data_IF_651487833614
#
_entry.id   IF_651487833614
#
_cell.length_a   1.000
_cell.length_b   1.000
_cell.length_c   1.000
_cell.angle_alpha   90.00
_cell.angle_beta   90.00
_cell.angle_gamma   90.00
#
_symmetry.space_group_name_H-M   'P 1'
#
loop_
_entity.id
_entity.type
_entity.pdbx_description
1 polymer ?
#
# COMPACT_ATOMS: atom_id res chain seq x y z
N UNK A 1 17.46 -3.79 18.95
CA UNK A 1 17.06 -4.72 18.56
C UNK A 1 17.15 -4.92 16.94
N UNK A 2 17.62 -5.80 16.18
CA UNK A 2 17.42 -5.88 14.12
C UNK A 2 16.10 -6.20 14.05
N UNK A 3 15.28 -4.97 13.66
CA UNK A 3 13.93 -6.22 12.98
C UNK A 3 14.11 -7.26 12.06
N UNK A 4 14.91 -7.08 11.10
CA UNK A 4 15.33 -7.88 10.13
C UNK A 4 15.81 -9.39 10.79
N UNK A 5 16.57 -8.81 11.53
CA UNK A 5 17.05 -10.43 12.14
C UNK A 5 16.00 -11.13 13.03
N UNK A 6 15.27 -10.24 13.79
CA UNK A 6 13.94 -11.01 14.83
C UNK A 6 13.23 -11.64 13.26
N UNK A 7 12.29 -10.74 12.27
CA UNK A 7 11.67 -11.97 11.36
C UNK A 7 12.63 -12.83 10.33
N UNK A 8 13.91 -12.55 10.02
CA UNK A 8 14.57 -14.10 10.03
C UNK A 8 14.42 -14.94 10.88
N UNK A 9 14.51 -14.31 12.09
CA UNK A 9 14.89 -16.15 12.62
C UNK A 9 13.26 -16.37 13.01
N UNK A 10 12.38 -15.85 12.59
CA UNK A 10 10.66 -16.72 13.24
C UNK A 10 10.29 -16.72 11.57
N UNK A 11 9.20 -18.22 11.95
CA UNK A 11 8.54 -18.63 11.20
C UNK A 11 6.96 -18.25 11.12
N UNK A 12 6.21 -17.78 12.36
CA UNK A 12 4.86 -18.05 12.37
C UNK A 12 4.87 -16.49 13.42
N UNK A 13 4.01 -15.33 12.20
CA UNK A 13 3.72 -14.33 12.43
C UNK A 13 2.77 -13.76 11.89
N UNK A 14 1.81 -12.93 13.55
CA UNK A 14 0.10 -12.71 12.98
C UNK A 14 0.78 -11.23 12.98
N UNK A 15 -0.05 -11.09 12.05
CA UNK A 15 -0.57 -9.02 12.44
C UNK A 15 -1.73 -8.30 12.50
N UNK A 16 -1.94 -7.78 13.75
CA UNK A 16 -2.72 -7.14 14.20
C UNK A 16 -3.14 -6.04 14.01
N UNK A 17 -4.42 -5.19 13.64
CA UNK A 17 -5.00 -4.17 13.87
C UNK A 17 -5.92 -3.83 14.30
N UNK A 18 -6.24 -2.20 14.74
CA UNK A 18 -8.01 -1.70 14.79
C UNK A 18 -9.10 -2.93 14.16
N UNK A 19 -9.69 -2.71 14.97
CA UNK A 19 -11.56 -2.91 14.16
C UNK A 19 -11.73 -2.04 13.53
N UNK A 20 -12.02 -1.07 13.23
CA UNK A 20 -12.19 -0.17 12.70
C UNK A 20 -10.94 1.13 11.93
N UNK A 21 -10.12 0.21 11.03
CA UNK A 21 -8.98 0.28 10.83
C UNK A 21 -9.02 1.27 9.72
N UNK A 22 -8.72 2.56 9.98
CA UNK A 22 -8.36 3.17 8.36
C UNK A 22 -7.71 2.16 7.03
N UNK A 23 -7.83 2.89 5.97
CA UNK A 23 -7.29 2.90 4.80
C UNK A 23 -5.78 2.79 4.89
N UNK A 24 -5.37 3.65 5.02
CA UNK A 24 -3.68 3.31 6.03
C UNK A 24 -3.30 2.00 6.71
N UNK A 25 -3.78 2.00 7.57
CA UNK A 25 -3.72 0.66 8.45
C UNK A 25 -4.18 -0.68 7.84
N UNK A 26 -5.01 -0.59 6.79
CA UNK A 26 -5.31 -1.87 5.87
C UNK A 26 -4.32 -1.96 4.69
N UNK A 27 -4.00 -0.92 4.09
CA UNK A 27 -2.83 -0.86 3.43
C UNK A 27 -1.43 -1.34 3.74
N UNK A 28 -1.06 -1.08 4.83
CA UNK A 28 -0.07 -1.43 5.81
C UNK A 28 -0.02 -2.97 6.22
N UNK A 29 -1.16 -2.68 6.58
CA UNK A 29 -0.98 -4.54 7.21
C UNK A 29 -0.97 -5.55 6.10
N UNK A 30 -2.13 -5.57 4.95
CA UNK A 30 -1.85 -6.32 3.78
C UNK A 30 -0.43 -6.19 3.15
N UNK A 31 0.19 -4.89 2.81
CA UNK A 31 1.88 -5.02 2.70
C UNK A 31 2.88 -6.21 3.41
N UNK A 32 2.39 -5.71 4.45
CA UNK A 32 3.28 -6.64 5.18
C UNK A 32 2.99 -8.00 5.19
N UNK A 33 1.80 -8.32 5.13
CA UNK A 33 1.31 -9.77 5.19
C UNK A 33 1.54 -10.15 3.82
N UNK A 34 1.73 -9.77 2.13
CA UNK A 34 2.20 -9.93 1.61
C UNK A 34 3.50 -9.98 1.58
N UNK A 35 4.56 -9.29 2.14
CA UNK A 35 5.55 -9.03 2.21
C UNK A 35 6.00 -10.65 2.94
N UNK A 36 5.95 -10.84 3.93
CA UNK A 36 5.99 -12.12 5.04
C UNK A 36 6.03 -13.58 4.28
N UNK A 37 4.93 -13.63 3.65
CA UNK A 37 4.59 -14.34 2.65
C UNK A 37 5.68 -14.59 1.56
N UNK A 38 6.15 -13.14 0.99
CA UNK A 38 6.86 -13.29 -0.35
C UNK A 38 8.23 -14.16 0.33
N UNK A 39 8.67 -13.77 1.37
CA UNK A 39 10.33 -14.50 2.16
C UNK A 39 9.63 -15.64 2.87
N UNK A 40 8.62 -16.60 2.53
CA UNK A 40 8.54 -17.82 2.84
C UNK A 40 7.97 -18.14 4.56
N UNK A 41 8.05 -17.04 5.07
CA UNK A 41 7.19 -16.79 6.59
C UNK A 41 5.57 -16.96 6.49
N UNK A 42 4.92 -17.90 7.44
CA UNK A 42 3.56 -17.88 7.63
C UNK A 42 2.83 -16.70 8.61
N UNK A 43 2.28 -15.90 7.92
CA UNK A 43 1.81 -14.97 8.12
C UNK A 43 0.40 -15.10 8.17
N UNK A 44 -0.60 -14.43 9.01
CA UNK A 44 -2.09 -14.37 9.51
C UNK A 44 -2.02 -13.08 10.27
N UNK A 45 -3.70 -13.11 10.01
CA UNK A 45 -4.59 -11.79 11.06
C UNK A 45 -5.14 -12.53 12.23
N UNK A 46 -4.67 -12.53 13.40
CA UNK A 46 -5.01 -13.34 14.56
C UNK A 46 -6.50 -12.68 15.23
N UNK A 47 -6.99 -11.69 14.84
CA UNK A 47 -8.05 -10.96 15.21
C UNK A 47 -9.22 -11.65 14.83
N UNK A 48 -10.06 -12.23 16.00
CA UNK A 48 -11.65 -11.82 16.34
C UNK A 48 -12.47 -11.15 15.18
N UNK A 49 -11.74 -10.25 14.94
CA UNK A 49 -12.60 -9.11 14.13
C UNK A 49 -12.09 -8.26 13.29
N UNK A 50 -11.83 -8.93 11.74
CA UNK A 50 -10.74 -8.26 11.30
C UNK A 50 -11.77 -7.34 10.60
N UNK A 51 -10.51 -6.18 10.12
CA UNK A 51 -11.45 -5.05 9.80
C UNK A 51 -12.29 -5.20 7.92
N UNK A 52 -13.25 -4.82 7.81
CA UNK A 52 -14.13 -5.21 6.68
C UNK A 52 -13.06 -5.56 5.10
N UNK A 53 -12.91 -3.97 5.36
CA UNK A 53 -11.88 -4.04 4.05
C UNK A 53 -10.93 -4.88 3.63
N UNK A 54 -10.11 -5.47 4.53
CA UNK A 54 -9.43 -6.04 4.85
C UNK A 54 -9.41 -7.98 4.63
N UNK A 55 -11.23 -8.18 5.12
CA UNK A 55 -11.64 -9.31 4.66
C UNK A 55 -12.43 -9.62 3.41
N UNK A 56 -12.86 -8.36 2.69
CA UNK A 56 -13.61 -8.43 1.60
C UNK A 56 -12.23 -9.01 0.24
N UNK A 57 -10.97 -8.17 0.93
CA UNK A 57 -9.93 -7.99 -0.08
C UNK A 57 -9.46 -9.86 -0.42
N UNK A 58 -9.03 -10.48 1.25
CA UNK A 58 -8.77 -11.63 1.48
C UNK A 58 -9.51 -12.66 0.73
N UNK A 59 -11.03 -12.39 0.85
CA UNK A 59 -12.03 -13.22 0.04
C UNK A 59 -12.14 -13.27 -1.34
N UNK A 60 -11.59 -12.33 -1.83
CA UNK A 60 -11.15 -12.10 -3.37
C UNK A 60 -10.18 -12.85 -4.20
N UNK A 61 -8.96 -13.26 -2.94
CA UNK A 61 -8.22 -13.37 -3.75
C UNK A 61 -7.87 -15.10 -3.01
N UNK A 62 -8.65 -15.28 -2.39
CA UNK A 62 -8.74 -16.65 -1.57
C UNK A 62 -9.92 -17.58 -2.31
N UNK A 63 -9.83 -18.55 -3.21
CA UNK A 63 -10.38 -19.84 -3.63
C UNK A 63 -10.66 -20.21 -2.27
N UNK A 64 -12.40 -20.28 -1.91
CA UNK A 64 -12.72 -21.63 -1.15
C UNK A 64 -11.67 -22.67 -0.70
N UNK A 65 -11.18 -23.16 0.39
CA UNK A 65 -10.55 -24.05 0.39
C UNK A 65 -11.08 -24.44 1.71
N UNK A 66 -11.89 -25.60 0.67
CA UNK A 66 -12.47 -26.67 2.21
C UNK A 66 -11.60 -27.57 2.72
N UNK A 67 -11.19 -27.37 4.33
CA UNK A 67 -10.37 -28.42 4.69
C UNK A 67 -11.53 -29.37 5.56
N UNK A 68 -11.05 -30.93 5.04
CA UNK A 68 -11.74 -31.53 5.99
C UNK A 68 -11.11 -32.48 6.65
N UNK A 69 -10.71 -32.94 7.92
CA UNK A 69 -9.71 -33.41 8.77
C UNK A 69 -10.55 -34.64 9.34
N UNK A 70 -10.03 -35.99 9.18
CA UNK A 70 -10.05 -37.10 10.11
C UNK A 70 -9.54 -37.17 10.84
N UNK A 71 -9.46 -37.90 12.15
CA UNK A 71 -8.51 -38.81 13.15
C UNK A 71 -8.55 -40.17 12.82
N UNK A 72 -8.81 -40.53 11.68
CA UNK A 72 -8.82 -42.33 11.26
C UNK A 72 -7.98 -42.25 10.28
N UNK A 73 -7.74 -43.52 9.43
CA UNK A 73 -6.89 -43.42 8.55
C UNK A 73 -7.82 -43.86 7.57
N UNK A 74 -7.93 -42.88 6.40
CA UNK A 74 -8.52 -43.21 5.22
C UNK A 74 -7.48 -44.52 4.18
N UNK A 75 -8.63 -45.18 3.84
CA UNK A 75 -8.09 -46.59 2.83
C UNK A 75 -8.60 -45.59 1.56
N UNK A 76 -9.16 -44.96 0.83
CA UNK A 76 -9.91 -44.52 -0.84
C UNK A 76 -10.41 -43.43 -0.59
N UNK A 77 -10.08 -42.41 -1.21
CA UNK A 77 -10.56 -40.86 -1.31
C UNK A 77 -11.20 -40.86 -2.62
N UNK A 78 -12.45 -40.91 -3.02
CA UNK A 78 -12.98 -40.35 -4.38
C UNK A 78 -14.48 -39.46 -4.42
N UNK A 79 -14.02 -38.76 -5.73
CA UNK A 79 -15.18 -37.79 -5.70
C UNK A 79 -16.27 -37.87 -6.85
N UNK A 80 -17.08 -37.57 -7.00
CA UNK A 80 -18.42 -37.25 -7.84
C UNK A 80 -18.50 -35.75 -8.07
N UNK A 81 -18.80 -34.98 -8.98
CA UNK A 81 -19.19 -33.64 -9.61
C UNK A 81 -20.77 -33.92 -9.62
N UNK A 82 -21.85 -33.47 -8.56
CA UNK A 82 -23.35 -33.35 -8.97
C UNK A 82 -23.45 -32.06 -9.42
N UNK A 83 -24.33 -31.63 -10.39
CA UNK A 83 -24.89 -30.35 -11.03
C UNK A 83 -23.35 -29.04 -10.63
N UNK A 84 -23.79 -28.34 -9.72
CA UNK A 84 -22.73 -27.13 -9.27
C UNK A 84 -21.93 -27.65 -7.97
N UNK A 85 -22.33 -29.04 -7.51
CA UNK A 85 -21.81 -29.85 -6.45
C UNK A 85 -20.53 -30.66 -6.78
N UNK A 86 -19.82 -30.57 -5.53
CA UNK A 86 -18.79 -32.01 -5.63
C UNK A 86 -19.44 -32.65 -4.13
N UNK A 87 -19.13 -34.25 -4.52
CA UNK A 87 -19.90 -34.98 -2.98
C UNK A 87 -18.44 -35.80 -3.24
N UNK A 88 -17.54 -35.64 -1.70
CA UNK A 88 -16.60 -36.37 -1.50
C UNK A 88 -17.16 -37.86 -0.99
N UNK A 89 -16.47 -39.33 -1.37
CA UNK A 89 -16.46 -40.21 -0.40
C UNK A 89 -15.30 -40.40 0.00
N UNK A 90 -15.41 -40.57 1.09
CA UNK A 90 -13.56 -41.80 2.00
C UNK A 90 -14.44 -42.50 2.88
N UNK A 91 -13.18 -43.55 2.50
CA UNK A 91 -13.68 -44.65 2.79
C UNK A 91 -12.78 -45.11 4.09
N UNK A 92 -12.64 -45.35 5.41
CA UNK A 92 -12.15 -45.33 6.53
C UNK A 92 -11.52 -46.92 6.66
N UNK A 93 -10.22 -47.00 6.71
CA UNK A 93 -9.70 -48.30 7.26
C UNK A 93 -10.45 -48.99 7.54
N UNK A 94 -10.64 -48.82 8.92
CA UNK A 94 -11.32 -49.28 10.15
C UNK A 94 -12.96 -49.16 10.08
N UNK A 95 -13.48 -50.48 9.42
CA UNK A 95 -15.09 -50.34 9.40
C UNK A 95 -15.88 -49.96 10.20
N UNK A 96 -15.59 -49.49 12.13
CA UNK A 96 -15.88 -49.42 12.65
C UNK A 96 -16.05 -48.18 13.33
N UNK A 97 -15.20 -47.27 11.95
CA UNK A 97 -14.79 -45.91 12.13
C UNK A 97 -16.43 -44.93 12.80
N UNK A 98 -16.14 -44.23 13.87
CA UNK A 98 -17.74 -44.02 14.32
C UNK A 98 -17.41 -42.13 13.64
N UNK A 99 -18.70 -41.27 13.71
CA UNK A 99 -19.12 -40.39 12.78
C UNK A 99 -18.65 -39.30 13.86
N UNK A 100 -18.49 -39.63 14.92
CA UNK A 100 -18.06 -38.65 16.01
C UNK A 100 -16.85 -37.78 15.92
N UNK A 101 -15.99 -38.52 14.84
CA UNK A 101 -14.26 -37.67 14.35
C UNK A 101 -14.35 -36.96 13.33
N UNK A 102 -15.58 -36.38 12.76
CA UNK A 102 -15.82 -35.70 11.71
C UNK A 102 -15.60 -34.21 11.93
N UNK A 103 -14.54 -33.45 11.44
CA UNK A 103 -14.75 -32.10 11.17
C UNK A 103 -14.66 -31.50 9.97
N UNK A 104 -15.45 -30.85 9.83
CA UNK A 104 -15.80 -29.77 8.39
C UNK A 104 -15.37 -28.31 8.32
N UNK A 105 -14.71 -27.91 7.98
CA UNK A 105 -13.91 -26.10 8.47
C UNK A 105 -14.15 -25.77 7.13
N UNK A 106 -14.59 -24.84 6.55
CA UNK A 106 -14.79 -23.91 5.54
C UNK A 106 -13.65 -22.67 5.96
N UNK A 107 -12.16 -22.98 5.22
CA UNK A 107 -11.00 -22.20 5.15
C UNK A 107 -11.23 -21.03 4.44
N UNK A 108 -11.96 -20.34 4.14
CA UNK A 108 -12.01 -18.55 3.51
C UNK A 108 -10.51 -17.89 3.37
N UNK A 109 -9.50 -17.89 2.69
CA UNK A 109 -8.12 -17.84 2.60
C UNK A 109 -7.24 -18.44 3.67
N UNK A 110 -5.76 -18.60 3.42
CA UNK A 110 -5.31 -18.69 3.88
C UNK A 110 -5.12 -18.49 5.46
N UNK A 111 -5.72 -18.13 6.30
CA UNK A 111 -5.76 -17.78 7.88
C UNK A 111 -5.43 -19.32 8.85
N UNK A 112 -4.03 -19.18 8.53
CA UNK A 112 -3.41 -20.39 9.32
C UNK A 112 -3.36 -19.69 10.99
N UNK A 113 -4.66 -19.76 11.71
CA UNK A 113 -4.30 -19.90 13.11
C UNK A 113 -3.00 -20.81 13.65
N UNK A 114 -2.06 -20.03 14.07
CA UNK A 114 -1.45 -20.91 14.63
C UNK A 114 -1.55 -20.50 15.96
N UNK A 115 -1.74 -21.60 16.57
CA UNK A 115 -1.62 -21.56 18.56
C UNK A 115 -1.14 -20.68 19.13
N UNK A 116 0.07 -20.41 18.15
CA UNK A 116 1.53 -20.00 18.61
C UNK A 116 2.34 -18.79 17.81
N UNK A 117 2.60 -17.82 17.65
CA UNK A 117 3.18 -16.74 17.32
C UNK A 117 4.74 -16.65 17.48
N UNK A 118 5.72 -16.36 16.89
CA UNK A 118 7.14 -16.07 16.98
C UNK A 118 7.03 -14.34 17.35
N UNK A 119 6.38 -14.02 16.46
CA UNK A 119 5.90 -12.25 16.69
C UNK A 119 5.00 -11.61 15.99
N UNK A 120 4.16 -11.28 16.62
CA UNK A 120 2.94 -10.40 16.96
C UNK A 120 3.05 -8.52 16.06
N UNK A 121 3.02 -8.62 14.96
CA UNK A 121 3.05 -6.63 14.62
C UNK A 121 1.69 -6.53 15.30
N UNK A 122 1.71 -5.45 15.52
CA UNK A 122 0.48 -4.14 15.84
C UNK A 122 0.47 -3.29 15.37
N UNK A 123 -0.46 -3.18 14.46
CA UNK A 123 -0.33 -1.99 13.78
C UNK A 123 -1.61 -0.90 14.08
N UNK A 124 -1.20 0.73 14.64
CA UNK A 124 -2.05 1.68 15.27
C UNK A 124 -2.72 1.20 15.78
N UNK A 125 -2.61 0.57 17.47
CA UNK A 125 -2.92 0.17 18.86
C UNK A 125 -2.64 0.67 19.38
N UNK A 126 -3.07 1.84 20.25
CA UNK A 126 -2.18 2.29 21.30
C UNK A 126 -2.53 2.01 22.67
N UNK A 127 -3.05 0.91 22.48
CA UNK A 127 -3.18 0.74 24.33
C UNK A 127 -2.84 -1.07 23.89
N UNK A 128 -2.43 -1.79 24.82
CA UNK A 128 -2.11 -2.93 25.12
C UNK A 128 -3.51 -4.01 25.04
N UNK A 129 -4.46 -3.59 25.98
CA UNK A 129 -5.54 -3.77 26.63
C UNK A 129 -6.77 -3.90 24.85
N UNK A 130 -6.17 -2.89 23.91
CA UNK A 130 -7.30 -3.04 22.93
C UNK A 130 -6.80 -4.48 21.85
N UNK A 131 -5.37 -5.03 22.51
CA UNK A 131 -4.45 -6.08 21.61
C UNK A 131 -5.21 -6.92 22.37
N UNK A 132 -5.36 -7.44 23.91
CA UNK A 132 -5.78 -8.28 24.48
C UNK A 132 -7.18 -8.53 23.55
N UNK A 133 -8.37 -7.54 23.52
CA UNK A 133 -9.42 -7.63 23.66
C UNK A 133 -9.47 -8.13 22.17
N UNK A 134 -8.78 -7.87 21.33
CA UNK A 134 -8.79 -8.23 19.78
C UNK A 134 -8.32 -9.95 19.78
N UNK A 135 -7.30 -10.64 20.42
CA UNK A 135 -6.83 -11.90 20.08
C UNK A 135 -7.93 -12.83 20.27
N UNK A 136 -7.83 -13.98 19.94
CA UNK A 136 -8.96 -15.19 20.32
C UNK A 136 -8.79 -15.32 21.76
N UNK A 137 -7.27 -16.02 22.12
CA UNK A 137 -6.99 -16.64 23.34
C UNK A 137 -5.62 -15.68 23.49
N UNK A 138 -5.54 -15.30 25.10
CA UNK A 138 -4.21 -14.21 25.43
C UNK A 138 -2.95 -14.83 25.81
N UNK A 139 -3.43 -16.66 25.68
CA UNK A 139 -2.21 -17.71 25.97
C UNK A 139 -0.76 -17.02 25.05
N UNK A 140 -1.46 -16.90 23.42
CA UNK A 140 -0.85 -16.68 22.18
C UNK A 140 -0.02 -15.53 22.62
N UNK A 141 0.08 -14.63 23.34
CA UNK A 141 1.28 -13.82 23.63
C UNK A 141 2.20 -13.93 24.61
N UNK A 142 1.95 -15.04 25.44
CA UNK A 142 3.18 -15.18 26.48
C UNK A 142 4.78 -15.70 25.72
N UNK A 143 4.71 -15.95 24.66
CA UNK A 143 6.21 -16.53 24.32
C UNK A 143 6.45 -15.53 22.87
N UNK A 144 5.60 -14.43 22.30
CA UNK A 144 5.58 -13.73 21.22
C UNK A 144 6.21 -12.71 21.30
N UNK A 145 7.44 -11.93 20.39
CA UNK A 145 8.25 -10.88 20.27
C UNK A 145 6.90 -9.49 19.62
N UNK A 146 6.37 -8.69 20.39
CA UNK A 146 5.59 -7.83 20.04
C UNK A 146 6.52 -6.83 19.09
N UNK A 147 6.25 -6.55 18.09
CA UNK A 147 6.37 -5.50 17.30
C UNK A 147 5.17 -4.60 17.15
N UNK A 148 5.17 -3.61 18.02
CA UNK A 148 4.71 -2.12 18.08
C UNK A 148 4.68 -1.28 17.16
N UNK A 149 3.83 -0.93 16.34
CA UNK A 149 4.02 0.11 15.18
C UNK A 149 2.84 1.25 15.28
N UNK A 150 2.71 2.41 15.34
CA UNK A 150 2.17 3.46 15.47
C UNK A 150 2.66 4.95 15.21
N UNK A 151 1.62 5.42 14.50
CA UNK A 151 1.76 6.82 14.68
C UNK A 151 1.35 8.10 16.00
N UNK A 152 0.93 7.91 16.76
CA UNK A 152 -0.37 8.23 18.00
C UNK A 152 1.46 8.13 18.54
N UNK A 153 2.08 9.33 19.18
CA UNK A 153 2.73 9.80 19.97
C UNK A 153 1.58 9.48 21.38
N UNK A 154 0.65 9.40 21.94
CA UNK A 154 -0.13 8.83 23.15
C UNK A 154 0.14 7.11 23.14
N UNK A 155 1.05 6.80 22.36
CA UNK A 155 1.22 5.12 22.32
C UNK A 155 1.60 4.78 23.26
N UNK A 156 1.22 3.42 24.36
CA UNK A 156 1.55 3.21 25.68
C UNK A 156 3.11 2.62 25.55
N UNK A 157 4.06 2.70 24.21
CA UNK A 157 5.34 1.53 23.89
C UNK A 157 5.00 0.11 24.91
N UNK A 158 4.31 -0.85 24.37
CA UNK A 158 4.13 -1.81 25.16
C UNK A 158 4.65 -2.90 24.32
N UNK A 159 5.60 -2.54 23.42
CA UNK A 159 5.63 -3.51 22.58
C UNK A 159 7.59 -4.11 23.02
N UNK A 160 7.82 -5.01 22.61
CA UNK A 160 9.44 -5.37 22.97
C UNK A 160 10.36 -4.84 21.77
N UNK A 161 9.78 -4.31 20.28
CA UNK A 161 9.88 -3.13 19.88
C UNK A 161 9.48 -2.38 19.32
N UNK A 162 8.89 -0.60 19.53
CA UNK A 162 8.20 0.03 19.71
C UNK A 162 8.81 0.76 18.05
N UNK A 163 7.74 1.12 17.08
CA UNK A 163 8.31 2.48 15.91
C UNK A 163 7.33 3.01 16.23
N UNK A 164 7.62 4.46 16.74
CA UNK A 164 6.29 5.61 17.13
C UNK A 164 6.97 6.91 16.45
N UNK A 165 6.24 7.29 14.93
CA UNK A 165 6.57 8.18 14.77
C UNK A 165 5.20 8.97 13.76
N UNK A 166 5.42 10.18 14.27
CA UNK A 166 3.43 10.97 13.80
C UNK A 166 4.05 11.53 12.64
N UNK A 167 5.24 11.89 12.11
CA UNK A 167 5.38 12.45 10.95
C UNK A 167 5.40 11.17 9.60
N UNK A 168 5.16 9.87 9.59
CA UNK A 168 5.04 8.96 8.95
C UNK A 168 3.72 8.02 9.25
N UNK A 169 3.22 7.77 7.95
CA UNK A 169 1.78 7.27 7.90
C UNK A 169 2.36 5.64 7.99
N UNK A 170 1.64 4.73 8.35
CA UNK A 170 1.75 3.16 8.83
C UNK A 170 2.06 2.53 7.47
N UNK A 171 1.59 2.83 6.74
CA UNK A 171 2.60 2.29 5.06
C UNK A 171 4.03 2.71 4.70
N UNK A 172 4.09 3.97 5.24
CA UNK A 172 5.32 4.79 5.14
C UNK A 172 6.39 4.20 5.98
N UNK A 173 6.05 3.74 7.21
CA UNK A 173 6.95 3.00 8.05
C UNK A 173 6.92 1.45 7.91
N UNK A 174 5.65 0.90 7.44
CA UNK A 174 6.26 -0.72 6.40
C UNK A 174 7.08 -0.34 5.06
N UNK A 175 6.73 0.53 4.31
CA UNK A 175 7.75 0.28 3.26
C UNK A 175 9.11 0.92 3.58
N UNK A 176 9.55 1.48 4.72
CA UNK A 176 10.88 1.75 5.47
C UNK A 176 11.12 -0.10 5.93
N UNK A 177 10.41 -0.30 6.13
CA UNK A 177 10.68 -2.19 6.61
C UNK A 177 11.41 -2.61 5.15
N UNK A 178 10.36 -2.33 4.00
CA UNK A 178 10.70 -3.62 2.65
C UNK A 178 11.53 -3.17 2.15
N UNK A 179 12.73 -1.77 2.61
CA UNK A 179 13.70 -1.87 1.81
C UNK A 179 14.77 -1.86 2.57
N UNK A 180 14.40 -2.48 4.13
CA UNK A 180 15.51 -3.05 4.26
C UNK A 180 15.96 -4.47 4.30
N UNK A 181 15.08 -5.14 3.40
CA UNK A 181 15.10 -6.76 3.07
C UNK A 181 15.32 -7.04 1.59
N UNK A 182 16.27 -5.14 1.18
CA UNK A 182 16.69 -5.45 -0.41
C UNK A 182 15.93 -5.69 -1.53
N UNK A 183 16.45 -6.05 -2.43
CA UNK A 183 15.28 -5.92 -3.82
C UNK A 183 14.24 -6.57 -3.66
N UNK A 184 13.51 -6.09 -3.44
CA UNK A 184 12.19 -6.31 -3.31
C UNK A 184 10.91 -6.46 -4.52
N UNK A 185 10.38 -7.50 -5.27
CA UNK A 185 9.35 -7.92 -6.16
C UNK A 185 7.93 -8.45 -6.32
N UNK A 186 7.36 -8.40 -5.20
CA UNK A 186 6.01 -8.18 -4.81
C UNK A 186 5.12 -7.38 -4.83
N UNK A 187 4.31 -6.94 -6.24
CA UNK A 187 3.62 -6.29 -6.63
C UNK A 187 2.69 -5.95 -6.00
N UNK A 188 2.07 -7.07 -5.25
CA UNK A 188 0.66 -6.81 -4.65
C UNK A 188 1.17 -5.83 -3.47
N UNK A 189 2.49 -5.93 -2.52
CA UNK A 189 2.87 -5.75 -1.61
C UNK A 189 2.78 -4.12 -1.40
N UNK A 190 3.26 -4.23 -2.84
CA UNK A 190 4.14 -2.52 -3.13
C UNK A 190 2.65 -2.20 -3.61
N UNK A 191 1.40 -2.10 -4.19
CA UNK A 191 0.10 -1.90 -4.37
C UNK A 191 -0.34 -1.68 -3.15
N UNK A 192 -0.60 -2.45 -2.35
CA UNK A 192 -1.17 -1.71 -0.84
C UNK A 192 -0.40 -0.54 -0.25
N UNK A 193 0.69 -0.61 -0.24
CA UNK A 193 1.64 0.91 0.28
C UNK A 193 1.10 2.08 -0.39
N UNK A 194 1.50 1.65 -1.88
CA UNK A 194 0.39 3.03 -3.03
C UNK A 194 -1.05 3.46 -2.51
N UNK A 195 -1.70 2.32 -1.75
CA UNK A 195 -3.13 2.11 -1.33
C UNK A 195 -2.82 3.03 -0.26
N UNK A 196 -2.74 2.37 0.89
CA UNK A 196 -2.63 2.85 1.74
C UNK A 196 -1.90 4.40 2.14
N UNK A 197 -1.06 5.27 1.28
CA UNK A 197 -0.29 5.93 1.02
C UNK A 197 -0.71 7.18 0.51
N UNK A 198 -2.60 6.34 -0.25
CA UNK A 198 -3.29 7.70 -0.51
C UNK A 198 -4.00 7.91 0.29
N UNK A 199 -4.33 7.51 1.31
CA UNK A 199 -5.16 7.78 2.84
C UNK A 199 -4.88 8.26 3.61
N UNK A 200 -3.29 7.87 3.56
CA UNK A 200 -2.99 8.44 5.21
C UNK A 200 -3.00 10.11 5.03
N UNK A 201 -3.34 10.20 6.36
CA UNK A 201 -4.08 12.12 6.65
C UNK A 201 -2.73 13.01 6.37
N UNK A 202 -3.11 14.34 6.60
CA UNK A 202 -2.27 15.76 5.60
C UNK A 202 -1.16 16.11 7.05
N UNK A 203 -1.11 15.08 7.60
CA UNK A 203 0.29 15.77 8.90
C UNK A 203 1.61 14.30 8.39
N UNK A 204 1.39 13.71 7.66
CA UNK A 204 2.53 13.42 7.37
C UNK A 204 3.68 13.95 6.33
N UNK A 205 4.50 13.82 6.66
CA UNK A 205 6.29 14.46 5.79
C UNK A 205 5.61 14.27 4.19
N UNK A 206 5.36 15.32 3.23
CA UNK A 206 5.11 15.11 1.95
C UNK A 206 6.30 14.64 1.15
N UNK A 207 7.35 15.62 1.59
CA UNK A 207 8.93 14.83 0.89
C UNK A 207 9.16 13.37 1.03
N UNK A 208 9.12 12.92 2.21
CA UNK A 208 9.49 11.38 2.75
C UNK A 208 8.03 10.66 1.86
N UNK A 209 7.10 11.23 2.11
CA UNK A 209 5.96 10.43 1.02
C UNK A 209 6.37 10.49 -0.21
N UNK A 210 6.40 11.55 -1.07
CA UNK A 210 6.57 11.34 -2.52
C UNK A 210 8.31 10.37 -2.50
N UNK A 211 9.27 10.67 -2.28
CA UNK A 211 10.10 9.59 -1.84
C UNK A 211 9.70 8.11 -1.87
N UNK A 212 8.72 7.88 -1.01
CA UNK A 212 8.38 6.53 -0.91
C UNK A 212 7.38 5.89 -1.84
N UNK A 213 6.69 6.72 -2.69
CA UNK A 213 5.54 6.42 -3.53
C UNK A 213 6.54 6.05 -4.52
N UNK A 214 7.81 7.10 -5.03
CA UNK A 214 8.24 6.95 -6.50
C UNK A 214 9.27 5.81 -6.12
N UNK A 215 9.47 5.09 -4.90
CA UNK A 215 10.56 4.30 -4.67
C UNK A 215 9.50 2.96 -5.33
N UNK A 216 8.09 2.51 -4.38
CA UNK A 216 7.26 1.72 -4.69
C UNK A 216 7.08 1.84 -6.33
N UNK A 217 6.77 2.68 -6.96
CA UNK A 217 6.50 2.45 -8.65
C UNK A 217 7.60 2.03 -9.19
N UNK A 218 8.79 2.98 -8.75
CA UNK A 218 10.16 1.92 -9.51
C UNK A 218 10.88 1.20 -9.33
N UNK A 219 10.40 -0.16 -8.12
CA UNK A 219 10.01 -1.04 -7.93
C UNK A 219 9.03 -2.39 -7.96
N UNK A 220 8.34 -1.45 -9.58
CA UNK A 220 7.42 -2.99 -10.00
C UNK A 220 5.48 -2.41 -9.25
N UNK A 221 5.58 -1.80 -8.27
CA UNK A 221 4.23 -1.38 -8.10
C UNK A 221 3.20 -0.38 -9.16
N UNK A 222 2.18 -0.51 -8.63
CA UNK A 222 1.46 0.53 -9.86
C UNK A 222 0.11 0.66 -9.10
N UNK A 223 -0.71 1.55 -10.19
CA UNK A 223 -1.98 2.34 -9.60
C UNK A 223 -3.29 1.36 -9.91
N UNK A 224 -3.12 -0.15 -9.99
CA UNK A 224 -4.29 -0.87 -10.20
C UNK A 224 -5.17 -0.88 -9.45
N UNK A 225 -4.88 -1.05 -8.14
CA UNK A 225 -5.86 -0.76 -6.79
C UNK A 225 -6.63 0.65 -7.19
N UNK A 226 -6.56 1.47 -7.87
CA UNK A 226 -7.13 2.73 -7.93
C UNK A 226 -8.32 2.85 -8.83
N UNK A 227 -9.01 3.92 -8.86
CA UNK A 227 -10.37 3.82 -9.80
C UNK A 227 -9.73 4.79 -10.84
N UNK A 228 -10.18 4.55 -12.01
CA UNK A 228 -10.18 5.72 -13.30
C UNK A 228 -9.25 4.62 -14.33
N UNK A 229 -9.68 5.00 -15.38
CA UNK A 229 -9.48 4.33 -16.68
C UNK A 229 -7.74 3.86 -16.57
N UNK A 230 -7.42 2.62 -16.95
CA UNK A 230 -5.79 2.36 -17.47
C UNK A 230 -4.65 3.58 -18.15
N UNK A 231 -5.33 4.11 -18.69
CA UNK A 231 -4.53 5.34 -19.40
C UNK A 231 -4.06 6.30 -18.60
N UNK A 232 -5.25 7.37 -18.34
CA UNK A 232 -4.87 7.99 -17.10
C UNK A 232 -4.25 7.32 -15.65
N UNK A 233 -4.10 6.35 -15.26
CA UNK A 233 -3.91 5.62 -14.02
C UNK A 233 -2.12 5.50 -14.67
N UNK A 234 -1.72 4.95 -15.75
CA UNK A 234 -0.54 4.93 -16.43
C UNK A 234 0.58 6.57 -16.30
N UNK A 235 -0.70 7.36 -16.87
CA UNK A 235 0.07 8.68 -16.78
C UNK A 235 0.16 9.55 -15.72
N UNK A 236 -0.37 8.90 -14.57
CA UNK A 236 -0.65 9.29 -12.95
C UNK A 236 0.83 8.89 -12.33
N UNK A 237 1.13 7.46 -12.91
CA UNK A 237 2.25 6.50 -12.34
C UNK A 237 3.48 7.25 -12.85
N UNK A 238 3.67 7.85 -14.21
CA UNK A 238 4.90 8.26 -14.93
C UNK A 238 4.79 9.70 -14.31
N UNK A 239 3.80 10.69 -13.85
CA UNK A 239 4.00 11.75 -13.51
C UNK A 239 4.41 11.38 -11.76
N UNK A 240 4.16 10.61 -11.32
CA UNK A 240 4.66 10.46 -9.85
C UNK A 240 6.28 9.56 -9.76
N UNK A 241 6.34 9.09 -10.37
CA UNK A 241 7.96 8.56 -11.36
C UNK A 241 8.98 9.61 -11.00
N UNK A 242 8.23 10.53 -12.33
CA UNK A 242 9.17 11.71 -12.53
C UNK A 242 9.13 13.07 -11.25
N UNK A 243 8.04 13.09 -10.39
CA UNK A 243 7.68 14.31 -9.50
C UNK A 243 9.33 13.86 -8.42
N UNK A 244 9.64 15.76 -8.72
CA UNK A 244 11.07 15.62 -7.85
C UNK A 244 10.62 16.96 -6.81
N UNK A 245 11.15 16.92 -6.08
CA UNK A 245 11.23 18.23 -5.02
C UNK A 245 12.55 19.16 -5.50
N UNK A 246 12.08 20.05 -5.79
CA UNK A 246 12.99 20.86 -5.97
C UNK A 246 13.31 22.68 -5.61
N UNK A 247 13.90 23.68 -5.13
CA UNK A 247 13.55 24.15 -4.19
C UNK A 247 12.32 24.35 -2.88
N UNK A 248 11.47 25.28 -3.19
CA UNK A 248 9.81 24.53 -2.42
C UNK A 248 8.76 24.29 -3.45
N UNK A 249 9.49 23.57 -4.38
CA UNK A 249 8.32 22.77 -5.22
C UNK A 249 8.13 21.96 -5.52
N UNK A 250 7.48 21.47 -6.02
CA UNK A 250 6.88 19.66 -6.61
C UNK A 250 7.33 20.10 -8.57
N UNK A 251 7.90 19.68 -9.11
CA UNK A 251 8.29 19.49 -10.70
C UNK A 251 7.75 17.72 -10.81
N UNK A 252 7.12 17.93 -11.81
CA UNK A 252 7.50 16.81 -12.69
C UNK A 252 7.74 17.05 -13.94
N UNK A 253 8.46 16.08 -15.06
CA UNK A 253 8.53 16.20 -16.03
C UNK A 253 7.98 15.04 -16.94
N UNK A 254 7.17 15.35 -18.21
CA UNK A 254 7.08 14.68 -18.91
C UNK A 254 7.06 14.39 -20.58
N UNK A 255 7.84 13.28 -21.13
CA UNK A 255 8.21 13.11 -22.44
C UNK A 255 7.04 12.95 -23.40
N UNK A 256 7.55 13.54 -25.23
CA UNK A 256 6.75 12.81 -25.91
C UNK A 256 6.24 10.91 -25.78
N UNK A 257 7.32 10.52 -25.01
CA UNK A 257 7.47 8.72 -24.95
C UNK A 257 6.69 8.28 -24.39
N UNK A 258 6.82 9.42 -22.52
CA UNK A 258 5.73 9.33 -21.75
C UNK A 258 4.31 8.97 -21.66
N UNK A 259 3.57 10.39 -22.58
CA UNK A 259 2.39 10.13 -23.33
C UNK A 259 2.37 9.11 -24.26
N UNK A 260 3.31 8.62 -25.39
CA UNK A 260 2.69 7.15 -25.96
C UNK A 260 2.51 6.43 -25.02
N UNK A 261 3.54 5.61 -24.29
CA UNK A 261 3.92 4.82 -23.12
C UNK A 261 2.18 4.73 -22.76
N UNK A 262 1.68 6.09 -22.07
CA UNK A 262 0.21 6.18 -21.64
C UNK A 262 -1.20 6.00 -22.35
N UNK A 263 -0.63 5.92 -23.67
CA UNK A 263 -1.86 6.18 -24.72
C UNK A 263 -2.66 7.52 -24.34
N UNK A 264 -2.17 8.41 -23.98
CA UNK A 264 -2.65 10.30 -23.62
C UNK A 264 -2.04 11.11 -24.15
N UNK A 265 -2.81 12.17 -23.80
CA UNK A 265 -1.91 13.41 -24.49
C UNK A 265 -1.89 14.33 -23.31
N UNK A 266 -1.33 15.44 -23.51
CA UNK A 266 -1.74 16.77 -22.28
C UNK A 266 -2.73 17.37 -21.94
N UNK A 267 -3.72 16.74 -22.51
CA UNK A 267 -5.01 17.20 -22.38
C UNK A 267 -5.46 16.03 -21.07
N UNK A 268 -4.85 15.34 -20.59
CA UNK A 268 -5.16 14.46 -19.61
C UNK A 268 -4.46 14.71 -18.37
N UNK A 269 -3.90 15.52 -18.68
CA UNK A 269 -2.86 16.28 -17.30
C UNK A 269 -3.40 17.17 -15.90
N UNK A 270 -4.72 17.49 -16.38
CA UNK A 270 -6.33 17.69 -16.11
C UNK A 270 -6.11 16.99 -14.90
N UNK A 271 -6.54 15.38 -15.26
CA UNK A 271 -7.13 14.44 -14.56
C UNK A 271 -5.87 14.33 -13.43
N UNK A 272 -4.75 14.15 -14.10
CA UNK A 272 -3.25 13.97 -12.77
C UNK A 272 -3.16 15.03 -11.63
N UNK A 273 -3.70 16.64 -12.28
CA UNK A 273 -3.21 17.99 -11.84
C UNK A 273 -4.34 17.44 -10.21
N UNK A 274 -5.42 16.82 -10.08
CA UNK A 274 -6.59 16.43 -9.26
C UNK A 274 -6.28 15.04 -8.26
N UNK A 275 -5.83 14.44 -9.06
CA UNK A 275 -5.32 12.87 -8.66
C UNK A 275 -4.58 13.23 -7.55
N UNK A 276 -3.09 13.84 -8.07
CA UNK A 276 -1.38 14.34 -7.34
C UNK A 276 -2.03 15.06 -5.89
N UNK A 277 -3.18 16.03 -6.08
CA UNK A 277 -3.38 16.67 -5.38
C UNK A 277 -4.07 15.73 -4.16
N UNK A 278 -5.09 14.74 -4.13
CA UNK A 278 -5.46 14.04 -3.57
C UNK A 278 -4.45 13.38 -2.82
N UNK A 279 -4.09 12.78 -3.85
CA UNK A 279 -2.98 11.65 -3.52
C UNK A 279 -1.94 12.04 -2.48
N UNK A 280 -1.15 12.60 -2.66
CA UNK A 280 0.18 13.90 -2.05
C UNK A 280 -0.51 14.53 -1.08
N UNK A 281 -1.28 15.28 -1.34
CA UNK A 281 -1.57 16.24 -0.46
C UNK A 281 -0.74 17.63 -0.77
N UNK A 282 -0.05 17.54 -1.89
CA UNK A 282 0.73 18.88 -2.34
C UNK A 282 -0.15 20.07 -2.80
N UNK A 283 0.46 21.40 -1.52
CA UNK A 283 -0.10 22.74 -2.54
C UNK A 283 0.12 23.16 -3.49
N UNK A 284 1.53 22.54 -4.24
CA UNK A 284 2.41 23.28 -5.24
C UNK A 284 3.06 22.37 -6.14
N UNK A 285 2.47 22.46 -7.41
CA UNK A 285 3.54 21.75 -8.62
C UNK A 285 3.81 22.20 -9.31
N UNK A 286 4.30 21.47 -10.72
CA UNK A 286 4.86 21.97 -12.09
C UNK A 286 4.68 20.86 -12.61
N UNK A 287 3.71 20.93 -14.26
CA UNK A 287 3.97 19.51 -14.84
C UNK A 287 4.49 20.61 -15.65
N UNK A 288 6.10 20.36 -16.66
CA UNK A 288 6.85 20.23 -17.70
C UNK A 288 6.88 19.20 -18.95
N UNK A 289 6.16 19.99 -20.08
CA UNK A 289 6.42 19.00 -20.92
C UNK A 289 6.62 19.40 -22.71
N UNK A 290 6.86 18.47 -23.59
CA UNK A 290 7.51 19.02 -24.85
C UNK A 290 6.23 18.89 -25.37
N UNK A 291 5.84 19.99 -26.02
CA UNK A 291 4.55 20.48 -27.82
C UNK A 291 5.36 20.71 -28.65
N UNK A 292 5.68 19.64 -29.84
CA UNK A 292 6.09 20.76 -30.77
C UNK A 292 7.55 20.78 -30.54
N UNK A 293 8.07 21.95 -30.77
CA UNK A 293 9.26 22.40 -30.20
C UNK A 293 9.53 23.76 -29.24
N UNK A 294 8.64 23.47 -28.23
CA UNK A 294 8.09 24.79 -27.02
C UNK A 294 8.07 23.34 -26.03
N UNK A 295 8.41 23.97 -24.37
CA UNK A 295 8.15 23.46 -23.58
C UNK A 295 6.83 23.96 -22.87
N UNK A 296 5.92 23.49 -23.12
CA UNK A 296 4.82 23.82 -21.77
C UNK A 296 4.54 23.83 -20.79
N UNK A 297 4.20 24.20 -19.35
CA UNK A 297 4.28 24.05 -18.30
C UNK A 297 2.71 24.30 -17.92
N UNK A 298 2.27 23.27 -17.02
CA UNK A 298 1.22 23.53 -16.23
C UNK A 298 1.22 23.62 -14.38
N UNK A 299 1.04 25.10 -13.96
CA UNK A 299 1.17 25.16 -12.70
C UNK A 299 0.04 24.92 -11.78
N UNK A 300 -0.24 24.34 -10.86
CA UNK A 300 -0.96 24.18 -9.53
C UNK A 300 -0.60 24.69 -8.39
N UNK A 301 -1.54 25.50 -7.63
CA UNK A 301 -0.68 26.56 -6.37
C UNK A 301 -2.17 26.77 -5.46
N UNK A 302 -2.45 26.17 -4.43
CA UNK A 302 -3.18 27.10 -3.32
C UNK A 302 -3.25 28.35 -3.17
N UNK A 303 -1.97 29.02 -3.84
CA UNK A 303 -1.60 30.03 -3.56
C UNK A 303 -1.72 31.12 -4.98
N UNK A 304 -3.06 31.46 -5.14
CA UNK A 304 -3.62 32.11 -6.19
C UNK A 304 -2.30 33.27 -6.89
N UNK A 305 -2.03 34.07 -5.70
CA UNK A 305 -1.29 35.27 -6.58
C UNK A 305 0.43 34.50 -6.82
N UNK A 306 0.52 33.05 -6.92
CA UNK A 306 1.46 32.57 -6.78
C UNK A 306 1.58 32.20 -8.60
N UNK A 307 0.44 31.89 -9.25
CA UNK A 307 -0.03 31.08 -10.17
C UNK A 307 -0.32 32.31 -10.72
N UNK A 308 -1.15 33.45 -10.73
CA UNK A 308 -0.87 34.64 -11.51
C UNK A 308 0.09 35.17 -11.78
N UNK A 309 1.34 35.74 -10.66
CA UNK A 309 2.73 36.20 -11.09
C UNK A 309 3.52 35.40 -12.21
N UNK A 310 3.57 33.86 -11.92
CA UNK A 310 4.38 33.12 -13.17
C UNK A 310 3.44 33.28 -14.47
N UNK A 311 2.35 32.67 -14.07
CA UNK A 311 1.54 32.67 -15.57
C UNK A 311 1.68 34.33 -16.73
N UNK A 312 1.81 35.30 -15.55
CA UNK A 312 1.99 36.90 -16.49
C UNK A 312 3.65 36.85 -17.09
N UNK A 313 4.65 36.86 -16.07
CA UNK A 313 5.79 36.32 -16.50
C UNK A 313 6.14 35.73 -17.62
N UNK A 314 5.38 34.84 -17.78
CA UNK A 314 6.17 33.66 -18.88
C UNK A 314 4.51 34.36 -20.16
N UNK A 315 3.87 35.26 -20.08
CA UNK A 315 2.48 35.50 -20.93
C UNK A 315 1.78 34.39 -21.12
N UNK A 316 1.61 33.14 -19.95
CA UNK A 316 0.47 32.21 -20.30
C UNK A 316 -1.15 32.78 -19.88
N UNK A 317 -1.71 31.57 -19.85
CA UNK A 317 -3.35 31.95 -19.29
C UNK A 317 -3.08 31.32 -18.05
N UNK A 318 -4.42 31.84 -17.05
CA UNK A 318 -4.62 31.24 -15.50
C UNK A 318 -6.08 31.40 -15.04
N UNK A 319 -6.15 30.91 -14.49
CA UNK A 319 -7.89 30.42 -13.72
C UNK A 319 -7.46 30.10 -12.58
N UNK A 320 -8.34 30.79 -11.27
CA UNK A 320 -8.04 30.27 -10.06
C UNK A 320 -6.78 29.60 -9.62
N UNK A 321 -6.60 28.31 -9.58
CA UNK A 321 -5.19 28.07 -8.44
C UNK A 321 -4.39 27.23 -9.80
N UNK A 322 -4.92 27.21 -11.23
CA UNK A 322 -4.04 26.71 -12.09
C UNK A 322 -4.02 27.50 -13.18
N UNK A 323 -2.34 27.23 -13.83
CA UNK A 323 -2.20 27.86 -15.25
C UNK A 323 -0.99 27.28 -16.09
N UNK A 324 -1.19 27.52 -17.27
CA UNK A 324 -0.98 26.86 -18.49
C UNK A 324 0.03 28.46 -18.99
N UNK A 325 1.61 28.17 -19.42
CA UNK A 325 2.28 29.02 -19.81
C UNK A 325 3.29 28.30 -21.02
N UNK A 326 3.92 29.02 -21.74
CA UNK A 326 5.07 28.46 -22.64
C UNK A 326 6.80 28.75 -22.29
N UNK A 327 7.78 28.13 -22.30
CA UNK A 327 8.78 28.14 -21.69
C UNK A 327 9.92 28.34 -22.94
N UNK A 328 10.54 29.37 -23.56
CA UNK A 328 11.12 29.26 -24.85
C UNK A 328 12.68 29.03 -24.69
N UNK A 329 12.36 27.43 -24.48
CA UNK A 329 13.71 26.57 -24.08
C UNK A 329 13.82 25.24 -25.21
N UNK A 330 14.99 24.97 -25.56
CA UNK A 330 14.79 23.77 -26.13
C UNK A 330 15.36 22.46 -25.20
N UNK A 331 14.90 22.44 -24.26
CA UNK A 331 15.03 21.23 -23.22
C UNK A 331 14.17 21.54 -22.00
N UNK A 332 13.33 20.87 -21.50
CA UNK A 332 12.78 19.98 -20.23
C UNK A 332 13.70 20.70 -19.11
N UNK A 333 15.42 20.43 -18.95
CA UNK A 333 16.10 20.74 -18.44
C UNK A 333 16.53 22.18 -18.07
N UNK A 334 16.59 23.15 -19.47
CA UNK A 334 16.65 24.49 -19.02
C UNK A 334 15.80 25.05 -18.69
N UNK A 335 14.25 24.41 -19.23
CA UNK A 335 13.15 25.02 -18.84
C UNK A 335 12.88 24.90 -17.08
N UNK A 336 12.98 24.35 -17.03
CA UNK A 336 13.37 23.78 -15.53
C UNK A 336 13.75 24.66 -14.70
N UNK A 337 15.28 24.81 -15.10
CA UNK A 337 15.89 25.69 -14.75
C UNK A 337 15.64 27.46 -14.46
N UNK A 338 14.99 27.91 -15.60
CA UNK A 338 14.46 29.10 -16.10
C UNK A 338 13.42 29.11 -15.18
N UNK A 339 12.69 28.23 -14.91
CA UNK A 339 11.49 28.41 -14.15
C UNK A 339 12.13 28.75 -12.48
N UNK A 340 12.81 27.52 -12.16
CA UNK A 340 13.11 27.67 -10.05
C UNK A 340 14.41 28.93 -10.44
N UNK A 341 14.94 29.63 -11.25
CA UNK A 341 15.72 30.53 -10.95
C UNK A 341 14.62 31.74 -10.91
N UNK A 342 13.69 31.87 -11.80
CA UNK A 342 12.28 32.74 -11.30
C UNK A 342 11.71 32.97 -9.95
N UNK A 343 11.51 31.54 -9.30
CA UNK A 343 10.59 31.28 -7.89
C UNK A 343 11.98 31.06 -6.65
N UNK A 344 12.87 31.61 -7.14
CA UNK A 344 14.04 32.51 -6.20
C UNK A 344 13.71 33.71 -6.03
#
# INVERSE_FOLDING_TARGET
MDIKKVIEGSNNIGILTKRNANNDAVGASLALFFMLQSIGKKACFPSKKIPKELLDFLKSRGGKKFQVSFDDEISEVYYEKKGKGIILYLEPKDKNARDEKFSCKIISGENFFSPEYDILFVLGIEDFKEVEDLLENNEQLSNCTIINIDKNLNNQNYGEINIIDENQSLSQTIACLLKDFGEYNNRDALNFLLYGLAFSGKKTNNRKKVSTVRWILKNGGDLSLFSGSIENNKLLEIVLKNLTFEGDVYISSISKKDFLESNTSSKNLSFSVERLKNFLNISSFFFLWEEKNIIKALIYSDRKYIVQRISMYFKGFFKERGGIFSIEENSIERAKYKLLSYLK
#
